data_IF_975491379281
#
_entry.id   IF_975491379281
#
_cell.length_a   1.000
_cell.length_b   1.000
_cell.length_c   1.000
_cell.angle_alpha   90.00
_cell.angle_beta   90.00
_cell.angle_gamma   90.00
#
_symmetry.space_group_name_H-M   'P 1'
#
loop_
_entity.id
_entity.type
_entity.pdbx_description
1 polymer ?
#
# COMPACT_ATOMS: atom_id res chain seq x y z
N UNK A 1 -0.54 20.43 -17.02
CA UNK A 1 1.07 19.57 -16.61
C UNK A 1 1.66 19.99 -17.54
N UNK A 2 3.14 20.83 -16.90
CA UNK A 2 4.07 21.52 -17.51
C UNK A 2 5.24 20.83 -17.61
N UNK A 3 6.04 20.72 -18.50
CA UNK A 3 7.31 19.68 -19.19
C UNK A 3 8.30 19.23 -17.51
N UNK A 4 8.61 20.20 -16.51
CA UNK A 4 8.84 20.08 -15.60
C UNK A 4 8.14 19.59 -14.48
N UNK A 5 7.00 19.13 -14.10
CA UNK A 5 6.13 18.67 -13.59
C UNK A 5 6.13 16.84 -14.39
N UNK A 6 5.94 17.07 -15.52
CA UNK A 6 6.11 15.76 -16.26
C UNK A 6 7.46 14.98 -15.75
N UNK A 7 8.52 15.39 -16.02
CA UNK A 7 9.95 15.46 -15.98
C UNK A 7 10.09 14.94 -14.32
N UNK A 8 10.03 15.42 -13.55
CA UNK A 8 9.91 15.38 -12.23
C UNK A 8 9.07 13.97 -11.52
N UNK A 9 8.06 13.58 -12.13
CA UNK A 9 7.53 12.69 -11.92
C UNK A 9 7.70 11.02 -12.21
N UNK A 10 8.67 11.12 -13.43
CA UNK A 10 9.27 10.28 -14.58
C UNK A 10 10.26 10.11 -13.33
N UNK A 11 11.16 11.25 -12.41
CA UNK A 11 12.33 10.98 -11.82
C UNK A 11 11.81 10.05 -10.39
N UNK A 12 10.53 10.50 -9.49
CA UNK A 12 10.04 9.93 -8.92
C UNK A 12 9.50 8.78 -9.16
N UNK A 13 9.07 8.56 -9.96
CA UNK A 13 8.90 6.95 -10.38
C UNK A 13 9.73 6.14 -10.06
N UNK A 14 11.43 6.63 -10.88
CA UNK A 14 12.36 6.07 -11.06
C UNK A 14 12.81 5.38 -9.38
N UNK A 15 12.76 6.39 -8.31
CA UNK A 15 12.97 5.99 -7.12
C UNK A 15 12.80 4.69 -6.46
N UNK A 16 13.67 3.51 -6.69
CA UNK A 16 12.87 1.90 -5.77
C UNK A 16 12.68 2.10 -4.62
N UNK A 17 13.41 2.90 -3.47
CA UNK A 17 13.27 2.85 -2.84
C UNK A 17 12.05 3.37 -1.48
N UNK A 18 11.47 3.90 -2.45
CA UNK A 18 10.11 4.32 -2.17
C UNK A 18 8.43 3.57 -2.50
N UNK A 19 7.72 3.59 -1.97
CA UNK A 19 6.33 3.50 -2.17
C UNK A 19 5.33 4.45 -2.12
N UNK A 20 4.62 4.56 -3.19
CA UNK A 20 3.45 6.01 -3.51
C UNK A 20 2.18 5.41 -3.35
N UNK A 21 1.78 5.77 -2.54
CA UNK A 21 -0.01 4.74 -2.57
C UNK A 21 -0.86 6.23 -2.17
N UNK A 22 -2.28 6.06 -2.85
CA UNK A 22 -3.19 6.81 -1.98
C UNK A 22 -3.36 6.30 -0.62
N UNK A 23 -3.53 7.42 0.50
CA UNK A 23 -4.10 7.32 1.79
C UNK A 23 -5.72 6.61 1.51
N UNK A 24 -6.13 5.31 2.83
CA UNK A 24 -6.80 5.09 2.74
C UNK A 24 -7.97 6.07 3.37
N UNK A 25 -7.99 7.36 3.84
CA UNK A 25 -8.73 8.56 4.50
C UNK A 25 -8.10 9.78 3.81
N UNK A 26 -8.98 10.55 3.45
CA UNK A 26 -8.97 12.06 3.13
C UNK A 26 -8.25 12.47 1.54
N UNK A 27 -8.26 11.47 1.11
CA UNK A 27 -8.03 11.72 -0.48
C UNK A 27 -6.15 12.39 -0.64
N UNK A 28 -5.54 12.01 0.67
CA UNK A 28 -3.77 12.35 0.31
C UNK A 28 -3.38 11.44 -0.22
N UNK A 29 -2.19 11.45 -0.75
CA UNK A 29 -0.64 10.47 -1.27
C UNK A 29 0.01 10.59 0.05
N UNK A 30 0.15 8.76 0.46
CA UNK A 30 1.44 8.56 1.28
C UNK A 30 2.50 8.25 0.36
N UNK A 31 3.94 9.00 0.77
CA UNK A 31 5.34 8.71 0.62
C UNK A 31 5.72 7.77 1.40
N UNK A 32 6.44 6.55 1.22
CA UNK A 32 6.91 6.05 2.56
C UNK A 32 8.50 5.11 1.97
N UNK A 33 9.52 4.84 2.79
CA UNK A 33 10.60 4.22 2.43
C UNK A 33 9.64 3.14 2.29
N UNK A 34 10.22 1.92 1.44
CA UNK A 34 9.76 0.67 0.93
C UNK A 34 10.29 -0.04 2.26
N UNK A 35 11.33 -0.35 2.54
CA UNK A 35 11.83 -1.55 4.04
C UNK A 35 10.81 -0.75 4.73
N UNK A 36 10.54 0.15 5.41
CA UNK A 36 9.95 0.50 6.32
C UNK A 36 8.58 -0.35 5.89
N UNK A 37 7.91 0.28 4.90
CA UNK A 37 6.97 -0.27 3.98
C UNK A 37 6.15 -1.85 4.87
N UNK A 38 7.45 -2.35 3.78
CA UNK A 38 7.62 -4.12 4.36
C UNK A 38 7.84 -4.55 5.51
N UNK A 39 8.55 -4.01 6.39
CA UNK A 39 8.79 -4.50 8.03
C UNK A 39 7.60 -4.48 9.16
N UNK A 40 6.88 -3.04 8.46
CA UNK A 40 5.83 -2.72 9.47
C UNK A 40 4.54 -3.78 8.63
N UNK A 41 4.39 -4.44 7.87
CA UNK A 41 3.16 -5.30 6.99
C UNK A 41 3.52 -6.70 7.61
N UNK A 42 4.92 -6.95 7.37
CA UNK A 42 5.36 -8.47 8.33
C UNK A 42 5.51 -8.57 9.56
N UNK A 43 5.37 -7.15 10.11
CA UNK A 43 5.31 -7.66 11.73
C UNK A 43 3.99 -7.59 11.99
N UNK A 44 2.80 -6.79 11.59
CA UNK A 44 1.16 -7.09 11.48
C UNK A 44 0.93 -8.14 11.56
N UNK A 45 1.09 -8.89 10.05
CA UNK A 45 1.03 -10.26 9.59
C UNK A 45 1.25 -11.17 10.37
N UNK A 46 2.43 -11.35 10.91
CA UNK A 46 3.07 -12.62 12.03
C UNK A 46 2.56 -12.26 13.16
N UNK A 47 1.40 -10.96 13.60
CA UNK A 47 1.24 -10.96 14.85
C UNK A 47 -0.60 -11.90 14.63
N UNK A 48 0.03 -12.97 15.58
CA UNK A 48 -1.43 -14.29 15.63
C UNK A 48 -2.32 -13.96 16.90
N UNK A 49 -2.18 -12.59 17.60
CA UNK A 49 -2.86 -12.38 18.20
C UNK A 49 -4.23 -11.27 18.04
N UNK A 50 -3.93 -10.52 16.84
CA UNK A 50 -4.63 -9.80 15.73
C UNK A 50 -4.99 -10.42 14.77
N UNK A 51 -4.31 -11.44 14.14
CA UNK A 51 -4.31 -11.92 12.83
C UNK A 51 -4.85 -13.43 12.82
N UNK A 52 -5.71 -13.90 12.20
CA UNK A 52 -5.65 -15.59 11.81
C UNK A 52 -5.18 -15.65 10.47
N UNK A 53 -4.59 -16.69 10.05
CA UNK A 53 -4.39 -17.21 8.47
C UNK A 53 -5.43 -17.89 8.16
N UNK A 54 -6.11 -17.70 7.08
CA UNK A 54 -7.19 -18.54 6.49
C UNK A 54 -6.54 -19.13 5.42
N UNK A 55 -7.32 -20.54 5.09
CA UNK A 55 -6.73 -21.48 4.26
C UNK A 55 -6.48 -21.11 2.79
N UNK A 56 -8.61 -20.73 2.57
CA UNK A 56 -8.74 -20.15 1.05
C UNK A 56 -9.01 -18.54 1.02
N UNK A 57 -8.52 -17.71 -0.16
CA UNK A 57 -9.26 -16.36 -0.01
C UNK A 57 -10.64 -16.14 0.23
N UNK A 58 -11.01 -15.31 1.34
CA UNK A 58 -12.21 -15.00 1.21
C UNK A 58 -12.64 -13.96 0.53
N UNK A 59 -11.62 -13.14 -0.05
CA UNK A 59 -12.05 -11.95 -0.50
C UNK A 59 -13.17 -12.13 -1.87
N UNK A 60 -13.72 -12.59 -2.28
CA UNK A 60 -14.48 -12.99 -3.46
C UNK A 60 -15.97 -12.89 -2.75
N UNK A 61 -16.08 -13.69 -1.49
CA UNK A 61 -16.82 -14.19 -0.91
C UNK A 61 -17.57 -12.70 0.05
N UNK A 62 -16.56 -12.00 0.38
CA UNK A 62 -16.85 -10.92 1.50
C UNK A 62 -17.13 -9.43 0.49
N UNK A 63 -16.70 -9.50 -0.30
CA UNK A 63 -17.61 -8.36 -1.50
C UNK A 63 -18.55 -8.56 -2.37
N UNK A 64 -19.23 -10.03 -1.92
CA UNK A 64 -20.45 -9.89 -2.15
C UNK A 64 -21.31 -9.99 -1.31
N UNK A 65 -21.56 -10.00 -0.47
CA UNK A 65 -22.38 -10.13 1.19
C UNK A 65 -22.02 -8.64 1.42
N UNK A 66 -21.14 -7.57 1.02
CA UNK A 66 -21.13 -6.08 1.27
C UNK A 66 -21.62 -5.33 0.65
N UNK A 67 -22.28 -5.81 -0.61
CA UNK A 67 -23.35 -4.93 -1.50
C UNK A 67 -24.77 -5.37 -1.48
#
# INVERSE_FOLDING_TARGET
>A
MNKEETKLLKEIKSIQDIVIIQADKGGKIVIMNKNDYFNKIEEKLNDLNVYEQVKNDPTTIIKTEIN
#
